data_IF_782641583574
#
_entry.id   IF_782641583574
#
_cell.length_a   1.000
_cell.length_b   1.000
_cell.length_c   1.000
_cell.angle_alpha   90.00
_cell.angle_beta   90.00
_cell.angle_gamma   90.00
#
_symmetry.space_group_name_H-M   'P 1'
#
loop_
_entity.id
_entity.type
_entity.pdbx_description
1 polymer ?
#
# COMPACT_ATOMS: atom_id res chain seq x y z
N UNK A 1 -26.23 10.22 8.99
CA UNK A 1 -25.43 10.82 8.39
C UNK A 1 -24.86 12.19 8.60
N UNK A 2 -23.61 12.62 9.27
CA UNK A 2 -23.56 14.22 9.70
C UNK A 2 -23.08 14.53 8.14
N UNK A 3 -23.27 15.32 7.34
CA UNK A 3 -22.81 16.41 6.51
C UNK A 3 -22.29 17.49 6.73
N UNK A 4 -20.84 17.76 6.46
CA UNK A 4 -19.91 18.79 6.27
C UNK A 4 -20.09 19.70 5.08
N UNK A 5 -19.62 20.36 5.30
CA UNK A 5 -19.62 21.50 3.99
C UNK A 5 -18.18 22.06 4.21
N UNK A 6 -17.64 21.52 2.95
CA UNK A 6 -16.08 21.96 3.05
C UNK A 6 -15.92 23.29 1.59
N UNK A 7 -15.29 24.01 1.53
CA UNK A 7 -14.73 25.18 0.26
C UNK A 7 -13.91 24.52 -0.30
N UNK A 8 -13.76 24.40 -1.65
CA UNK A 8 -12.27 24.08 -2.01
C UNK A 8 -12.27 25.22 -3.69
N UNK A 9 -11.31 25.27 -3.64
CA UNK A 9 -10.57 26.09 -4.85
C UNK A 9 -11.98 25.24 -6.38
N UNK A 10 -12.00 26.29 -7.38
CA UNK A 10 -12.42 26.31 -8.73
C UNK A 10 -11.60 24.86 -9.02
N UNK A 11 -10.46 25.06 -9.54
CA UNK A 11 -9.76 24.03 -9.75
C UNK A 11 -9.41 22.52 -8.81
N UNK A 12 -9.32 22.31 -7.80
CA UNK A 12 -9.78 21.13 -7.14
C UNK A 12 -10.97 20.61 -7.32
N UNK A 13 -12.48 21.44 -7.80
CA UNK A 13 -13.55 20.76 -8.54
C UNK A 13 -13.51 20.37 -9.64
N UNK A 14 -12.85 20.99 -10.41
CA UNK A 14 -12.15 20.50 -11.91
C UNK A 14 -11.51 18.74 -11.84
N UNK A 15 -10.67 19.09 -10.98
CA UNK A 15 -9.60 17.97 -10.74
C UNK A 15 -10.56 16.60 -10.28
N UNK A 16 -11.29 17.09 -8.98
CA UNK A 16 -12.33 16.24 -8.42
C UNK A 16 -13.06 15.42 -9.51
N UNK A 17 -13.52 16.26 -10.64
CA UNK A 17 -14.64 16.40 -11.64
C UNK A 17 -14.14 15.09 -12.75
N UNK A 18 -13.00 15.23 -13.00
CA UNK A 18 -12.03 14.81 -13.91
C UNK A 18 -11.61 12.82 -13.23
N UNK A 19 -11.13 12.83 -11.88
CA UNK A 19 -11.11 11.82 -11.21
C UNK A 19 -12.25 10.90 -11.38
N UNK A 20 -13.71 11.51 -10.98
CA UNK A 20 -14.92 11.07 -10.77
C UNK A 20 -15.11 10.63 -12.54
N UNK A 21 -14.57 11.00 -13.19
CA UNK A 21 -15.42 10.74 -14.67
C UNK A 21 -14.25 9.49 -15.01
N UNK A 22 -13.02 9.56 -14.56
CA UNK A 22 -11.80 8.48 -15.17
C UNK A 22 -12.43 7.30 -14.03
N UNK A 23 -13.21 7.46 -12.91
CA UNK A 23 -13.06 6.46 -12.27
C UNK A 23 -14.78 5.98 -12.71
N UNK A 24 -15.54 6.29 -13.07
CA UNK A 24 -16.64 6.01 -13.47
C UNK A 24 -17.57 6.54 -12.00
N UNK A 25 -17.01 6.77 -11.71
CA UNK A 25 -18.20 7.43 -10.40
C UNK A 25 -19.30 8.32 -10.59
N UNK A 26 -20.33 8.17 -10.17
CA UNK A 26 -21.84 8.67 -10.02
C UNK A 26 -21.68 10.42 -9.57
N UNK A 27 -20.79 10.43 -8.66
CA UNK A 27 -20.61 11.48 -7.51
C UNK A 27 -19.59 11.71 -7.26
N UNK A 28 -19.74 13.30 -6.98
CA UNK A 28 -17.97 13.69 -7.17
C UNK A 28 -17.71 13.32 -5.27
N UNK A 29 -18.18 12.98 -4.04
CA UNK A 29 -18.25 12.66 -3.24
C UNK A 29 -17.73 11.40 -2.81
N UNK A 30 -17.61 10.33 -3.85
CA UNK A 30 -16.83 8.86 -3.97
C UNK A 30 -15.85 9.14 -4.63
N UNK A 31 -15.58 9.79 -5.63
CA UNK A 31 -14.04 10.68 -5.94
C UNK A 31 -13.36 11.10 -4.63
N UNK A 32 -14.24 12.08 -3.75
CA UNK A 32 -13.13 12.40 -2.93
C UNK A 32 -13.05 11.19 -2.15
N UNK A 33 -13.72 10.80 -1.21
CA UNK A 33 -13.79 9.23 -0.54
C UNK A 33 -12.67 8.36 -1.60
N UNK A 34 -12.48 8.17 -2.46
CA UNK A 34 -11.53 7.35 -3.13
C UNK A 34 -10.15 8.02 -3.22
N UNK A 35 -10.02 9.42 -3.22
CA UNK A 35 -8.47 10.23 -2.98
C UNK A 35 -8.35 10.28 -1.23
N UNK A 36 -9.14 10.30 -0.93
CA UNK A 36 -8.30 10.26 1.09
C UNK A 36 -8.12 9.02 1.38
N UNK A 37 -8.88 8.02 0.39
CA UNK A 37 -7.98 6.35 0.95
C UNK A 37 -7.04 5.90 0.24
N UNK A 38 -6.66 6.54 -1.27
CA UNK A 38 -5.07 6.59 -1.49
C UNK A 38 -4.45 7.34 -0.71
N UNK A 39 -4.79 8.39 -0.64
CA UNK A 39 -3.89 9.40 0.40
C UNK A 39 -3.31 8.69 1.76
N UNK A 40 -4.74 8.02 2.24
CA UNK A 40 -4.17 7.20 3.47
C UNK A 40 -3.46 6.32 3.40
N UNK A 41 -3.59 5.08 2.39
CA UNK A 41 -2.91 4.03 1.89
C UNK A 41 -1.50 4.21 1.53
N UNK A 42 -1.31 5.71 0.97
CA UNK A 42 0.17 5.99 0.43
C UNK A 42 0.92 6.81 2.02
N UNK A 43 -0.01 7.31 2.93
CA UNK A 43 1.07 7.97 3.85
C UNK A 43 1.34 6.85 4.91
N UNK A 44 0.36 5.47 4.78
CA UNK A 44 0.59 4.32 5.75
C UNK A 44 1.86 2.96 5.38
N UNK A 45 1.89 3.70 3.40
CA UNK A 45 2.85 2.61 3.18
C UNK A 45 3.86 3.38 3.58
N UNK A 46 4.35 4.96 3.32
CA UNK A 46 5.27 5.69 4.18
C UNK A 46 5.80 5.22 5.71
N UNK A 47 5.40 4.38 5.87
CA UNK A 47 6.36 3.67 7.05
C UNK A 47 6.59 2.22 7.13
N UNK A 48 7.01 2.15 6.10
CA UNK A 48 7.50 0.40 5.53
C UNK A 48 9.43 1.20 5.89
N UNK A 49 9.35 0.86 7.18
CA UNK A 49 11.09 0.84 7.59
C UNK A 49 12.02 -0.14 6.79
N UNK A 50 12.67 -0.01 5.48
CA UNK A 50 13.69 -0.43 4.82
C UNK A 50 14.65 -1.04 6.08
N UNK A 51 14.90 -0.26 6.99
CA UNK A 51 15.95 -0.96 7.56
C UNK A 51 15.60 -1.74 8.73
N UNK A 52 13.81 -2.23 8.82
CA UNK A 52 13.61 -3.36 9.61
C UNK A 52 13.32 -4.46 8.28
N UNK A 53 13.32 -4.42 7.00
CA UNK A 53 13.68 -5.03 5.83
C UNK A 53 14.91 -5.66 5.94
N UNK A 54 15.72 -4.70 6.27
CA UNK A 54 17.11 -4.89 5.98
C UNK A 54 17.97 -5.85 7.52
N UNK A 55 16.68 -5.21 8.29
CA UNK A 55 17.00 -6.24 9.42
C UNK A 55 16.74 -7.34 9.47
N UNK A 56 15.90 -7.93 8.92
CA UNK A 56 15.51 -9.50 8.91
C UNK A 56 16.34 -10.38 8.28
N UNK A 57 16.94 -9.23 7.36
CA UNK A 57 17.72 -10.11 6.05
C UNK A 57 19.38 -10.44 7.52
N UNK A 58 19.65 -9.53 8.32
CA UNK A 58 20.60 -9.95 9.83
C UNK A 58 20.32 -11.34 10.12
N UNK A 59 19.17 -12.22 10.15
CA UNK A 59 18.59 -13.30 10.39
C UNK A 59 18.97 -14.42 9.52
N UNK A 60 18.69 -13.65 7.90
CA UNK A 60 18.84 -14.67 6.97
C UNK A 60 20.65 -15.28 6.94
N UNK A 61 20.75 -16.58 7.48
CA UNK A 61 21.73 -17.43 7.62
C UNK A 61 22.18 -17.70 6.00
N UNK A 62 23.32 -16.71 5.76
CA UNK A 62 24.02 -17.52 4.35
C UNK A 62 24.26 -18.63 4.21
N UNK A 63 23.21 -19.68 2.99
CA UNK A 63 22.90 -20.73 3.58
C UNK A 63 23.92 -21.25 2.55
N UNK A 64 24.54 -21.11 1.60
CA UNK A 64 25.05 -20.92 -0.06
C UNK A 64 24.26 -21.00 -1.22
N UNK A 65 24.59 -22.39 -1.96
CA UNK A 65 23.58 -22.71 -3.47
C UNK A 65 22.84 -23.53 -2.57
N UNK A 66 21.66 -23.18 -2.42
CA UNK A 66 20.30 -24.21 -1.71
C UNK A 66 19.23 -24.50 -3.25
N UNK A 67 18.88 -25.91 -2.88
CA UNK A 67 17.80 -26.24 -3.68
C UNK A 67 16.53 -26.38 -3.31
N UNK A 68 15.07 -25.39 -3.57
CA UNK A 68 13.96 -26.10 -2.73
C UNK A 68 13.56 -27.62 -2.95
N UNK A 69 14.17 -28.06 -3.56
CA UNK A 69 13.68 -29.95 -3.56
C UNK A 69 14.45 -30.27 -1.94
N UNK A 70 15.05 -29.77 -1.50
CA UNK A 70 15.87 -30.37 -0.08
C UNK A 70 15.41 -29.59 1.21
N UNK A 71 14.23 -28.82 0.77
CA UNK A 71 13.54 -27.92 2.23
C UNK A 71 13.81 -29.22 3.71
N UNK A 72 13.20 -30.21 3.00
CA UNK A 72 13.32 -31.37 4.18
C UNK A 72 14.64 -31.35 4.96
N UNK A 73 15.71 -31.45 4.14
CA UNK A 73 16.65 -31.64 5.22
C UNK A 73 17.35 -30.90 5.44
N UNK A 74 17.13 -29.49 4.88
CA UNK A 74 17.45 -27.89 5.76
C UNK A 74 17.09 -28.04 6.83
N UNK A 75 15.28 -27.96 7.15
CA UNK A 75 14.60 -27.51 8.13
C UNK A 75 14.71 -28.80 9.66
N UNK A 76 14.90 -30.25 9.34
CA UNK A 76 14.89 -31.28 10.18
C UNK A 76 16.19 -31.71 10.45
N UNK A 77 17.26 -31.34 9.47
CA UNK A 77 18.76 -31.94 9.86
C UNK A 77 18.63 -33.69 9.18
N UNK A 78 18.22 -33.97 8.21
CA UNK A 78 18.82 -35.26 7.86
C UNK A 78 19.98 -36.07 8.09
N UNK A 79 19.69 -37.19 9.11
CA UNK A 79 20.33 -37.88 9.79
C UNK A 79 22.08 -38.03 9.06
#
# INVERSE_FOLDING_TARGET
>A
MKYTTIRISIEDKKRLERLAKLLKYRNLTDALRFALSVAEREMDKGRGDLDKVLSSLKHAKDIGKTSAEDIDKYLYGGE
#
